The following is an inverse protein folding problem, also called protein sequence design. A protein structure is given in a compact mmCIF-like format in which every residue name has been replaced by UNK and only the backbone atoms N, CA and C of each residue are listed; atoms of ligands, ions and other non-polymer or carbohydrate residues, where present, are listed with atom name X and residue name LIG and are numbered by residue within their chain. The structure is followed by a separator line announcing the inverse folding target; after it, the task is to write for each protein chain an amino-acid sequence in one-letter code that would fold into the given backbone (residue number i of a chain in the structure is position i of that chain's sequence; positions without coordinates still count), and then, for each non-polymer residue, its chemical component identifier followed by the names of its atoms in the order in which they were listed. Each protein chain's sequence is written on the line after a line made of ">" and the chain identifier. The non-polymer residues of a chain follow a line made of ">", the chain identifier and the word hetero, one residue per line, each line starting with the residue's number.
data_IF_489250625936
#
_entry.id   IF_489250625936
#
_cell.length_a   1.000
_cell.length_b   1.000
_cell.length_c   1.000
_cell.angle_alpha   90.00
_cell.angle_beta   90.00
_cell.angle_gamma   90.00
#
_symmetry.space_group_name_H-M   'P 1'
#
loop_
_entity.id
_entity.type
_entity.pdbx_description
1 polymer ?
#
# COMPACT_ATOMS: atom_id res chain seq x y z
N UNK A 1 34.32 38.62 26.02
CA UNK A 1 34.25 36.84 26.01
C UNK A 1 32.79 35.85 25.72
N UNK A 2 32.32 36.58 26.54
CA UNK A 2 30.76 35.33 26.40
C UNK A 2 30.49 35.40 25.11
N UNK A 3 30.20 36.16 24.56
CA UNK A 3 29.41 36.20 23.17
C UNK A 3 30.01 35.31 21.69
N UNK A 4 31.39 35.00 22.27
CA UNK A 4 32.22 33.79 20.94
C UNK A 4 31.52 32.55 21.38
N UNK A 5 31.13 31.97 22.70
CA UNK A 5 30.67 31.13 23.19
C UNK A 5 29.53 30.82 23.24
N UNK A 6 28.77 31.85 23.40
CA UNK A 6 27.28 31.39 22.71
C UNK A 6 26.99 31.22 21.45
N UNK A 7 27.98 31.46 20.33
CA UNK A 7 28.11 31.23 19.07
C UNK A 7 28.38 30.45 18.29
N UNK A 8 28.68 29.69 19.24
CA UNK A 8 29.66 28.16 19.31
C UNK A 8 28.52 27.14 20.05
N UNK A 9 28.03 27.54 21.22
CA UNK A 9 26.96 26.80 21.76
C UNK A 9 25.86 26.25 21.17
N UNK A 10 25.14 27.37 20.21
CA UNK A 10 24.23 27.42 19.35
C UNK A 10 23.88 26.62 18.25
N UNK A 11 25.58 26.80 17.88
CA UNK A 11 25.89 26.12 16.65
C UNK A 11 25.45 24.51 16.64
N UNK A 12 26.69 24.06 17.61
CA UNK A 12 26.83 22.71 18.14
C UNK A 12 25.46 22.49 18.18
N UNK A 13 24.69 22.98 19.13
CA UNK A 13 23.57 22.30 19.21
C UNK A 13 22.03 22.21 18.22
N UNK A 14 22.29 22.89 17.66
CA UNK A 14 21.06 22.65 15.85
C UNK A 14 21.80 21.60 14.86
N UNK A 15 23.47 21.91 14.92
CA UNK A 15 23.69 20.51 14.20
C UNK A 15 23.27 19.12 15.14
N UNK A 16 23.49 18.81 16.09
CA UNK A 16 23.37 17.61 16.97
C UNK A 16 21.99 17.46 16.81
N UNK A 17 20.61 18.67 16.59
CA UNK A 17 18.94 18.21 16.34
C UNK A 17 18.72 17.82 15.05
N UNK A 18 20.00 18.49 14.26
CA UNK A 18 19.76 18.12 12.39
C UNK A 18 20.06 16.58 12.42
N UNK A 19 21.05 16.40 12.93
CA UNK A 19 22.05 14.82 12.81
C UNK A 19 20.98 13.83 13.23
N UNK A 20 20.57 14.42 14.68
CA UNK A 20 19.52 13.01 15.00
C UNK A 20 18.16 13.48 14.36
N UNK A 21 17.58 14.32 13.56
CA UNK A 21 16.33 14.24 12.94
C UNK A 21 16.68 13.40 11.64
N UNK A 22 18.00 13.39 10.94
CA UNK A 22 17.99 13.03 9.79
C UNK A 22 18.15 11.42 9.95
N UNK A 23 18.97 11.13 11.19
CA UNK A 23 18.72 9.63 11.54
C UNK A 23 17.41 9.17 11.68
N UNK A 24 16.80 9.44 12.19
CA UNK A 24 15.46 9.55 12.84
C UNK A 24 14.77 9.15 11.68
N UNK A 25 14.72 10.19 10.60
CA UNK A 25 14.58 10.26 9.25
C UNK A 25 14.57 8.59 8.25
N UNK A 26 15.67 8.65 8.74
CA UNK A 26 16.59 7.43 7.76
C UNK A 26 15.70 6.15 8.16
N UNK A 27 15.91 6.10 9.32
CA UNK A 27 15.15 5.03 10.33
C UNK A 27 13.70 4.30 9.82
N UNK A 28 13.11 5.97 9.21
CA UNK A 28 11.57 5.61 8.86
C UNK A 28 11.26 4.81 7.80
N UNK A 29 11.95 4.68 6.69
CA UNK A 29 12.23 3.72 5.30
C UNK A 29 12.09 2.36 5.91
N UNK A 30 13.23 1.98 6.44
CA UNK A 30 13.48 0.41 6.52
C UNK A 30 12.04 -0.07 7.64
N UNK A 31 11.71 1.06 9.05
CA UNK A 31 10.78 0.41 9.32
C UNK A 31 9.28 0.06 8.56
N UNK A 32 9.14 1.27 7.96
CA UNK A 32 8.26 1.52 7.03
C UNK A 32 8.07 0.46 6.09
N UNK A 33 8.96 -0.35 5.58
CA UNK A 33 8.91 -1.75 4.19
C UNK A 33 9.28 -2.57 5.37
N UNK A 34 9.95 -2.83 7.02
CA UNK A 34 8.93 -3.90 7.85
C UNK A 34 7.89 -4.05 7.96
N UNK A 35 6.93 -3.08 8.17
CA UNK A 35 5.89 -2.90 8.32
C UNK A 35 4.50 -3.88 7.73
N UNK A 36 4.87 -3.09 6.38
CA UNK A 36 4.78 -3.28 5.11
C UNK A 36 4.81 -5.10 4.93
N UNK A 37 6.15 -5.32 5.10
CA UNK A 37 6.68 -7.33 4.38
C UNK A 37 5.64 -8.22 5.23
N UNK A 38 5.96 -7.54 6.71
CA UNK A 38 4.74 -8.25 7.74
C UNK A 38 3.60 -8.24 7.53
N UNK A 39 2.82 -7.16 7.40
CA UNK A 39 1.53 -7.34 7.01
C UNK A 39 0.65 -7.30 6.07
N UNK A 40 1.14 -7.25 4.45
CA UNK A 40 0.90 -7.35 3.63
C UNK A 40 -0.19 -8.49 2.95
N UNK A 41 -0.01 -9.15 3.25
CA UNK A 41 -0.79 -11.01 3.04
C UNK A 41 -2.05 -10.77 3.76
N UNK A 42 -2.09 -10.20 4.73
CA UNK A 42 -3.03 -10.25 5.87
C UNK A 42 -4.33 -8.99 5.00
N UNK A 43 -3.58 -7.73 4.84
CA UNK A 43 -4.51 -6.88 4.50
C UNK A 43 -4.95 -7.03 3.06
N UNK A 44 -4.41 -8.01 2.19
CA UNK A 44 -4.99 -8.63 0.84
C UNK A 44 -5.97 -9.47 0.96
N UNK A 45 -6.00 -9.81 2.27
CA UNK A 45 -6.67 -11.08 2.13
C UNK A 45 -7.78 -10.95 2.90
N UNK A 46 -7.98 -9.32 3.40
CA UNK A 46 -8.81 -8.62 4.56
C UNK A 46 -9.41 -8.08 3.08
N UNK A 47 -8.40 -7.12 2.29
CA UNK A 47 -9.46 -6.61 0.88
C UNK A 47 -10.43 -7.09 0.00
N UNK A 48 -9.54 -8.31 -0.38
CA UNK A 48 -10.33 -9.87 -0.64
C UNK A 48 -11.90 -9.86 -0.27
N UNK A 49 -11.89 -9.98 1.08
CA UNK A 49 -13.24 -10.13 1.78
C UNK A 49 -14.51 -9.14 1.60
N UNK A 50 -13.33 -7.80 1.69
CA UNK A 50 -14.59 -6.95 1.45
C UNK A 50 -14.86 -6.92 0.27
N UNK A 51 -14.32 -7.08 -0.67
CA UNK A 51 -15.12 -6.96 -2.30
C UNK A 51 -15.81 -8.43 -2.00
N UNK A 52 -15.69 -9.38 -1.59
CA UNK A 52 -16.55 -10.05 -1.23
C UNK A 52 -18.20 -9.52 -1.00
N UNK A 53 -17.86 -9.46 0.39
CA UNK A 53 -19.10 -8.64 0.83
C UNK A 53 -19.37 -7.42 -0.02
N UNK A 54 -18.91 -6.47 -0.61
CA UNK A 54 -19.42 -5.82 -1.54
C UNK A 54 -20.05 -6.50 -2.47
N UNK A 55 -19.69 -7.11 -3.02
CA UNK A 55 -20.55 -8.49 -4.29
C UNK A 55 -21.86 -9.02 -3.56
N UNK A 56 -22.05 -9.34 -2.13
CA UNK A 56 -23.21 -9.71 -1.72
C UNK A 56 -24.11 -8.86 -1.64
N UNK A 57 -23.75 -7.55 -0.97
CA UNK A 57 -24.72 -6.25 -1.07
C UNK A 57 -25.30 -5.86 -1.93
N UNK A 58 -24.55 -5.84 -3.26
CA UNK A 58 -24.87 -4.94 -4.12
C UNK A 58 -25.66 -5.53 -5.44
N UNK A 59 -24.53 -7.22 -5.69
CA UNK A 59 -24.98 -7.80 -7.07
C UNK A 59 -25.65 -9.13 -6.62
N UNK A 60 -25.53 -9.31 -5.47
CA UNK A 60 -26.21 -11.09 -5.45
C UNK A 60 -27.67 -10.97 -4.77
N UNK A 61 -27.96 -9.92 -4.71
CA UNK A 61 -29.47 -9.82 -4.31
C UNK A 61 -30.76 -9.71 -5.90
N UNK A 62 -29.97 -8.96 -6.77
CA UNK A 62 -30.62 -8.70 -8.07
C UNK A 62 -30.04 -9.42 -8.99
N UNK A 63 -28.64 -10.01 -9.47
CA UNK A 63 -27.90 -11.10 -10.12
C UNK A 63 -29.35 -12.03 -10.75
N UNK A 64 -29.40 -12.57 -11.68
CA UNK A 64 -29.56 -13.59 -11.95
C UNK A 64 -28.93 -14.85 -13.46
N UNK A 65 -29.23 -15.86 -13.01
CA UNK A 65 -28.13 -16.88 -13.41
C UNK A 65 -27.61 -16.73 -14.46
N UNK A 66 -28.95 -16.00 -15.59
CA UNK A 66 -28.90 -15.46 -17.54
C UNK A 66 -27.79 -14.95 -17.25
N UNK A 67 -27.28 -13.84 -16.43
CA UNK A 67 -27.06 -12.30 -16.38
C UNK A 67 -25.62 -13.17 -16.04
N UNK A 68 -24.93 -14.08 -15.41
CA UNK A 68 -23.99 -14.26 -15.20
C UNK A 68 -22.77 -14.34 -16.28
N UNK A 69 -23.05 -14.67 -17.52
CA UNK A 69 -22.25 -14.46 -18.38
C UNK A 69 -21.51 -13.29 -19.16
N UNK A 70 -22.66 -12.50 -18.46
CA UNK A 70 -22.83 -11.09 -19.08
C UNK A 70 -21.84 -9.81 -17.83
N UNK A 71 -22.36 -10.47 -16.34
CA UNK A 71 -21.72 -9.82 -15.24
C UNK A 71 -19.98 -10.37 -15.93
N UNK A 72 -19.37 -11.31 -15.87
CA UNK A 72 -18.20 -11.92 -16.38
C UNK A 72 -17.89 -10.78 -16.78
N UNK A 73 -18.42 -10.70 -17.97
CA UNK A 73 -17.62 -10.08 -19.46
C UNK A 73 -17.25 -8.55 -19.01
N UNK A 74 -17.96 -8.23 -17.88
CA UNK A 74 -18.34 -6.73 -17.45
C UNK A 74 -16.80 -6.31 -16.07
N UNK A 75 -16.86 -7.08 -15.45
CA UNK A 75 -15.65 -7.72 -14.29
C UNK A 75 -14.56 -8.25 -14.61
N UNK A 76 -14.29 -8.33 -15.35
CA UNK A 76 -13.25 -9.37 -16.06
C UNK A 76 -11.95 -9.57 -15.31
N UNK A 77 -11.27 -8.69 -14.90
CA UNK A 77 -10.23 -8.67 -14.68
C UNK A 77 -9.85 -9.30 -12.80
N UNK A 78 -10.90 -8.77 -12.14
CA UNK A 78 -10.98 -9.05 -10.79
C UNK A 78 -11.96 -9.74 -10.13
N UNK A 79 -13.01 -9.82 -10.51
CA UNK A 79 -14.09 -10.53 -9.99
C UNK A 79 -14.63 -11.56 -10.80
N UNK A 80 -14.79 -12.57 -11.12
CA UNK A 80 -15.66 -13.65 -11.66
C UNK A 80 -16.00 -14.71 -11.13
N UNK A 81 -17.47 -14.59 -11.83
CA UNK A 81 -18.28 -16.13 -11.28
C UNK A 81 -18.40 -17.43 -11.82
N UNK A 82 -17.92 -18.45 -11.21
CA UNK A 82 -17.46 -19.76 -11.54
C UNK A 82 -18.46 -20.82 -11.18
N UNK A 83 -18.74 -21.62 -12.26
CA UNK A 83 -19.55 -22.85 -11.73
C UNK A 83 -19.24 -23.66 -10.47
N UNK A 84 -20.05 -24.01 -9.70
CA UNK A 84 -19.75 -24.72 -8.25
C UNK A 84 -18.63 -25.84 -8.62
N UNK A 85 -17.48 -25.54 -7.56
CA UNK A 85 -16.90 -26.73 -7.89
C UNK A 85 -16.68 -27.65 -6.05
N UNK A 86 -16.42 -28.89 -6.10
CA UNK A 86 -17.02 -29.38 -4.56
C UNK A 86 -15.55 -28.57 -3.48
N UNK A 87 -15.76 -27.18 -3.50
CA UNK A 87 -14.83 -27.05 -2.50
C UNK A 87 -15.23 -27.19 -0.97
N UNK A 88 -14.66 -27.67 0.13
CA UNK A 88 -15.31 -27.64 1.46
C UNK A 88 -15.19 -26.18 1.81
N UNK A 89 -13.82 -25.43 2.12
CA UNK A 89 -14.04 -23.92 2.84
C UNK A 89 -15.17 -23.13 2.00
N UNK A 90 -15.69 -22.15 3.36
CA UNK A 90 -16.28 -21.18 2.55
C UNK A 90 -15.61 -19.95 1.80
N UNK A 91 -14.32 -19.68 2.33
CA UNK A 91 -13.67 -18.96 2.26
C UNK A 91 -12.02 -19.78 2.04
N UNK A 92 -11.56 -19.83 0.83
CA UNK A 92 -10.33 -20.64 0.39
C UNK A 92 -9.77 -19.38 -0.55
N UNK A 93 -8.12 -18.85 0.37
CA UNK A 93 -6.72 -18.02 -0.15
C UNK A 93 -6.13 -18.74 -0.56
N UNK A 94 -5.48 -18.40 -1.95
CA UNK A 94 -4.44 -19.60 -2.68
C UNK A 94 -3.61 -18.40 -3.34
N UNK A 95 -2.57 -17.85 -3.75
CA UNK A 95 -1.76 -17.75 -4.66
C UNK A 95 -1.24 -18.72 -6.10
N UNK A 96 -2.01 -17.88 -7.09
CA UNK A 96 -2.06 -17.99 -8.53
C UNK A 96 -1.33 -17.55 -9.43
N UNK A 97 -0.91 -18.36 -10.82
CA UNK A 97 -0.64 -17.72 -11.65
C UNK A 97 -1.15 -17.62 -12.69
N UNK A 98 -1.50 -16.40 -13.53
CA UNK A 98 -2.64 -16.64 -14.47
C UNK A 98 -1.52 -16.25 -16.04
N UNK A 99 -1.77 -16.56 -16.69
CA UNK A 99 -1.04 -16.71 -17.87
C UNK A 99 -2.13 -15.65 -18.92
N UNK A 100 -2.07 -14.44 -19.49
CA UNK A 100 -1.98 -13.56 -20.43
C UNK A 100 -1.42 -13.49 -21.71
N UNK A 101 -1.98 -14.18 -22.56
CA UNK A 101 -1.94 -14.33 -23.64
C UNK A 101 -1.53 -12.64 -24.50
N UNK A 102 -2.17 -11.95 -24.48
CA UNK A 102 -2.06 -10.82 -25.03
C UNK A 102 -0.64 -10.03 -24.20
N UNK A 103 -0.47 -10.35 -23.49
CA UNK A 103 1.10 -9.46 -22.84
C UNK A 103 1.88 -10.67 -23.26
N UNK A 104 1.84 -11.91 -23.36
CA UNK A 104 2.91 -12.95 -23.22
C UNK A 104 3.70 -12.96 -22.22
N UNK A 105 2.55 -12.80 -20.32
CA UNK A 105 3.53 -12.85 -19.52
C UNK A 105 2.75 -14.08 -18.51
N UNK A 106 3.20 -14.27 -17.48
CA UNK A 106 2.74 -14.84 -16.15
C UNK A 106 2.46 -13.44 -15.17
N UNK A 107 1.50 -13.57 -14.61
CA UNK A 107 1.30 -12.50 -13.37
C UNK A 107 0.68 -13.39 -12.23
N UNK A 108 1.25 -12.83 -11.19
CA UNK A 108 0.91 -13.73 -9.60
C UNK A 108 0.09 -12.81 -8.86
N UNK A 109 -1.30 -13.93 -9.08
CA UNK A 109 -2.56 -12.95 -7.93
C UNK A 109 -2.70 -13.92 -6.56
N UNK A 110 -2.76 -13.28 -6.29
CA UNK A 110 -3.24 -13.17 -4.50
C UNK A 110 -5.69 -13.56 -5.03
N UNK A 111 -5.52 -15.14 -4.06
CA UNK A 111 -7.28 -14.93 -5.25
C UNK A 111 -7.77 -15.76 -4.04
N UNK A 112 -8.88 -15.06 -3.75
CA UNK A 112 -9.97 -15.61 -3.03
C UNK A 112 -11.18 -16.56 -3.62
N UNK A 113 -11.40 -17.71 -3.76
CA UNK A 113 -12.45 -18.95 -4.14
C UNK A 113 -13.42 -18.71 -2.52
N UNK A 114 -14.60 -17.82 -3.30
CA UNK A 114 -15.47 -17.89 -1.94
C UNK A 114 -17.20 -18.51 -2.71
N UNK A 115 -17.88 -19.30 -1.26
CA UNK A 115 -18.62 -20.00 -1.96
C UNK A 115 -19.88 -18.69 -1.64
N UNK A 116 -20.74 -18.81 -3.34
CA UNK A 116 -21.64 -17.75 -2.91
C UNK A 116 -23.19 -18.75 -3.49
N UNK A 117 -24.17 -17.64 -3.45
CA UNK A 117 -25.66 -18.70 -3.99
C UNK A 117 -26.12 -17.55 -4.96
N UNK A 118 -26.57 -17.86 -5.81
CA UNK A 118 -27.48 -17.29 -6.78
C UNK A 118 -28.75 -17.80 -7.11
N UNK A 119 -29.85 -17.54 -6.96
CA UNK A 119 -30.94 -18.12 -7.18
C UNK A 119 -31.28 -19.30 -6.70
N UNK A 120 -30.75 -19.51 -5.14
CA UNK A 120 -30.60 -21.40 -4.82
C UNK A 120 -29.22 -22.08 -4.79
N UNK A 121 -29.24 -21.55 -6.25
CA UNK A 121 -27.99 -22.70 -6.78
C UNK A 121 -26.78 -22.17 -6.13
N UNK A 122 -25.71 -22.82 -5.88
CA UNK A 122 -24.34 -22.95 -5.76
C UNK A 122 -23.53 -22.54 -6.97
N UNK A 123 -22.55 -21.38 -6.29
CA UNK A 123 -21.56 -20.89 -7.10
C UNK A 123 -20.39 -20.50 -6.36
N UNK A 124 -19.38 -20.42 -7.21
CA UNK A 124 -18.08 -20.00 -6.49
C UNK A 124 -17.93 -17.78 -7.15
N UNK A 125 -17.52 -17.65 -6.42
CA UNK A 125 -16.80 -16.30 -6.32
C UNK A 125 -15.43 -16.03 -6.53
N UNK A 126 -14.33 -15.84 -7.61
CA UNK A 126 -13.40 -16.02 -7.95
C UNK A 126 -13.01 -14.26 -7.32
N UNK A 127 -12.35 -13.91 -6.35
CA UNK A 127 -11.97 -12.23 -6.48
C UNK A 127 -10.66 -12.66 -6.26
N UNK A 128 -9.62 -11.75 -7.56
CA UNK A 128 -8.38 -11.86 -7.59
C UNK A 128 -7.62 -10.30 -7.33
N UNK A 129 -6.39 -10.27 -6.85
CA UNK A 129 -5.37 -9.21 -6.64
C UNK A 129 -4.02 -9.32 -7.20
N UNK A 130 -3.72 -8.41 -7.61
CA UNK A 130 -1.84 -9.08 -8.61
C UNK A 130 -1.29 -8.25 -7.77
N UNK A 131 -0.30 -9.43 -7.25
CA UNK A 131 0.50 -9.43 -5.83
C UNK A 131 1.67 -8.45 -6.55
N UNK A 132 1.84 -8.21 -7.82
CA UNK A 132 2.81 -7.76 -8.49
C UNK A 132 2.45 -5.91 -8.60
N UNK A 133 1.57 -6.03 -8.67
CA UNK A 133 1.15 -4.79 -8.94
C UNK A 133 0.82 -3.55 -7.84
N UNK A 134 0.61 -4.12 -6.87
CA UNK A 134 0.89 -3.61 -5.30
C UNK A 134 2.49 -3.46 -4.81
N UNK A 135 2.69 -4.57 -5.15
CA UNK A 135 4.13 -4.63 -4.93
C UNK A 135 4.88 -3.39 -5.67
N UNK A 136 4.56 -3.00 -6.88
CA UNK A 136 5.07 -1.80 -7.93
C UNK A 136 4.30 -0.55 -7.55
N UNK A 137 2.72 -0.58 -6.36
CA UNK A 137 2.77 0.64 -6.00
C UNK A 137 3.40 1.05 -4.74
N UNK A 138 3.24 -0.24 -3.75
CA UNK A 138 4.60 0.72 -2.50
C UNK A 138 5.86 1.13 -3.13
N UNK A 139 6.40 0.05 -3.59
CA UNK A 139 8.10 0.89 -4.02
C UNK A 139 7.91 2.25 -4.81
N UNK A 140 7.12 2.47 -5.71
CA UNK A 140 6.64 3.87 -6.25
C UNK A 140 6.20 4.75 -5.04
N UNK A 141 5.71 4.20 -3.97
CA UNK A 141 4.86 5.12 -2.64
C UNK A 141 6.54 5.14 -1.71
N UNK A 142 7.72 4.20 -1.82
CA UNK A 142 8.84 4.43 -0.76
C UNK A 142 9.45 5.73 -1.41
N UNK A 143 9.38 5.71 -3.01
CA UNK A 143 10.49 6.46 -3.43
C UNK A 143 9.55 7.73 -3.62
N UNK A 144 8.87 7.96 -3.58
CA UNK A 144 8.00 9.47 -2.75
C UNK A 144 8.09 9.59 -1.45
N UNK A 145 8.16 9.06 -0.74
CA UNK A 145 8.71 9.14 0.87
C UNK A 145 9.69 9.56 0.80
N UNK A 146 10.66 8.88 0.19
CA UNK A 146 12.06 9.29 -0.03
C UNK A 146 12.72 10.38 -0.73
N UNK A 147 12.07 10.67 -1.75
CA UNK A 147 12.44 12.36 -2.25
C UNK A 147 11.30 13.36 -0.77
N UNK A 148 10.48 13.08 -0.67
CA UNK A 148 9.70 14.39 0.55
C UNK A 148 10.70 14.43 1.82
N UNK A 149 11.63 12.91 2.04
CA UNK A 149 12.47 12.49 3.15
C UNK A 149 13.74 14.05 2.81
N UNK A 150 14.68 13.90 1.22
CA UNK A 150 15.37 14.99 0.88
C UNK A 150 14.86 16.26 0.78
N UNK A 151 13.47 16.71 0.76
CA UNK A 151 12.74 18.03 0.60
C UNK A 151 12.90 18.87 1.75
N UNK A 152 12.44 18.13 2.94
CA UNK A 152 12.42 17.87 4.29
C UNK A 152 13.87 18.22 4.53
N UNK A 153 14.77 17.15 4.39
CA UNK A 153 16.13 17.35 5.35
C UNK A 153 16.95 19.18 4.28
N UNK A 154 16.43 18.89 3.21
CA UNK A 154 16.97 20.39 2.58
C UNK A 154 16.14 21.60 3.32
N UNK A 155 14.57 21.29 3.45
CA UNK A 155 14.09 22.55 4.09
C UNK A 155 14.61 22.88 5.38
N UNK A 156 14.88 21.72 5.97
CA UNK A 156 15.50 21.82 7.82
C UNK A 156 16.73 22.56 7.64
N UNK A 157 17.64 22.42 6.79
CA UNK A 157 18.81 23.13 6.65
C UNK A 157 18.39 24.55 6.44
N UNK A 158 17.73 24.41 5.32
CA UNK A 158 17.60 26.11 5.56
C UNK A 158 16.78 26.95 6.17
N UNK A 159 15.51 26.25 6.58
CA UNK A 159 15.56 26.87 8.40
C UNK A 159 16.42 27.31 9.44
N UNK A 160 17.38 26.64 9.55
CA UNK A 160 18.32 26.41 10.39
C UNK A 160 19.24 27.16 10.24
N UNK A 161 19.45 27.49 8.80
CA UNK A 161 20.73 28.79 8.20
C UNK A 161 19.45 30.22 8.43
N UNK A 162 18.14 30.27 8.35
CA UNK A 162 17.24 31.70 8.83
C UNK A 162 17.33 31.65 9.83
N UNK A 163 16.84 30.91 10.69
CA UNK A 163 16.82 31.07 12.36
C UNK A 163 18.20 31.24 12.71
N UNK A 164 19.48 30.56 12.44
CA UNK A 164 20.60 31.21 12.69
C UNK A 164 21.08 32.70 12.34
N UNK A 165 21.12 33.15 11.47
CA UNK A 165 21.22 34.54 10.75
C UNK A 165 19.79 35.63 11.29
N UNK A 166 18.97 35.59 12.24
CA UNK A 166 17.63 36.02 12.46
C UNK A 166 18.13 36.38 14.27
N UNK A 167 19.15 35.22 14.63
CA UNK A 167 19.01 35.25 15.92
C UNK A 167 20.21 35.98 16.35
N UNK A 168 21.37 35.93 15.22
CA UNK A 168 22.50 36.21 15.02
C UNK A 168 22.74 37.94 14.64
N UNK A 169 21.67 38.25 14.43
CA UNK A 169 21.22 40.03 13.93
C UNK A 169 21.37 41.12 14.89
N UNK A 170 21.04 40.72 16.15
CA UNK A 170 21.31 41.34 17.39
C UNK A 170 22.62 41.62 17.83
N UNK A 171 23.70 40.31 17.90
CA UNK A 171 25.23 40.61 18.40
C UNK A 171 26.07 41.19 17.22
N UNK A 172 25.54 41.72 15.93
CA UNK A 172 26.63 42.31 14.95
C UNK A 172 25.64 43.10 14.95
#
# INVERSE_FOLDING_TARGET
>A
MGRMKTRKLLNETLIYYSKFGIILLLLTVPVFYYFYDKHYAHEIDEFLLERKEEFNKKSLQSLKIEEIPMWNRFNDDDEVILPHANQQEENRFVNEDFYYAQERKKESYRVLYAKIQIENRPYILMVRLNIHETQKIIKSANLLQFFLFFCLMFGFVLVTRVVYKKLWKPFY
#
